data_IF_393410810195
#
_entry.id   IF_393410810195
#
_cell.length_a   1.000
_cell.length_b   1.000
_cell.length_c   1.000
_cell.angle_alpha   90.00
_cell.angle_beta   90.00
_cell.angle_gamma   90.00
#
_symmetry.space_group_name_H-M   'P 1'
#
loop_
_entity.id
_entity.type
_entity.pdbx_description
1 polymer ?
#
# COMPACT_ATOMS: atom_id res chain seq x y z
N UNK A 1 -8.14 -18.73 18.59
CA UNK A 1 -9.25 -17.20 18.26
C UNK A 1 -9.21 -16.89 17.57
N UNK A 2 -10.51 -16.29 17.31
CA UNK A 2 -11.38 -15.71 15.81
C UNK A 2 -11.77 -14.43 15.96
N UNK A 3 -11.61 -13.91 15.03
CA UNK A 3 -12.27 -12.69 14.72
C UNK A 3 -13.09 -12.17 13.54
N UNK A 4 -14.21 -11.55 13.87
CA UNK A 4 -15.55 -11.33 12.78
C UNK A 4 -15.72 -10.03 12.09
N UNK A 5 -15.36 -9.72 11.62
CA UNK A 5 -15.87 -8.34 11.03
C UNK A 5 -17.85 -8.11 9.84
N UNK A 6 -18.65 -7.57 11.03
CA UNK A 6 -19.76 -7.64 10.35
C UNK A 6 -20.50 -5.86 9.63
N UNK A 7 -21.28 -6.43 8.68
CA UNK A 7 -21.57 -5.26 7.89
C UNK A 7 -22.99 -5.34 7.63
N UNK A 8 -23.88 -4.74 7.69
CA UNK A 8 -25.74 -4.30 7.26
C UNK A 8 -25.42 -4.11 5.73
N UNK A 9 -26.03 -5.02 4.99
CA UNK A 9 -26.17 -4.71 3.36
C UNK A 9 -28.12 -4.66 3.53
N UNK A 10 -27.90 -3.87 2.23
CA UNK A 10 -26.94 -3.52 1.12
C UNK A 10 -26.35 -1.60 1.99
N UNK A 11 -26.84 -0.92 3.16
CA UNK A 11 -26.16 0.05 3.59
C UNK A 11 -25.05 0.07 3.91
N UNK A 12 -24.38 -1.19 4.23
CA UNK A 12 -23.09 -1.13 4.19
C UNK A 12 -21.94 -1.64 2.80
N UNK A 13 -22.56 -1.59 1.90
CA UNK A 13 -21.94 -2.37 0.87
C UNK A 13 -20.21 -2.24 0.63
N UNK A 14 -19.95 -0.99 0.20
CA UNK A 14 -19.05 -0.37 -0.14
C UNK A 14 -18.16 -0.77 1.47
N UNK A 15 -18.43 -0.74 2.11
CA UNK A 15 -17.67 -0.70 3.26
C UNK A 15 -16.69 -2.45 3.83
N UNK A 16 -18.19 -3.60 3.20
CA UNK A 16 -17.83 -4.60 3.05
C UNK A 16 -16.98 -4.98 1.80
N UNK A 17 -16.84 -4.70 0.90
CA UNK A 17 -16.44 -4.50 -0.31
C UNK A 17 -14.74 -4.11 -0.12
N UNK A 18 -14.43 -3.17 0.29
CA UNK A 18 -13.34 -2.81 0.87
C UNK A 18 -12.66 -3.75 2.02
N UNK A 19 -13.50 -4.16 2.68
CA UNK A 19 -13.07 -5.22 3.70
C UNK A 19 -12.41 -6.75 2.95
N UNK A 20 -13.54 -7.05 1.83
CA UNK A 20 -12.72 -8.07 1.13
C UNK A 20 -11.37 -7.69 0.20
N UNK A 21 -11.26 -6.73 -0.14
CA UNK A 21 -9.92 -6.05 -0.65
C UNK A 21 -9.03 -6.35 -0.05
N UNK A 22 -8.96 -6.04 0.87
CA UNK A 22 -7.81 -5.65 2.36
C UNK A 22 -6.51 -6.41 2.05
N UNK A 23 -6.86 -7.88 1.78
CA UNK A 23 -5.45 -8.82 1.53
C UNK A 23 -4.86 -8.34 -0.04
N UNK A 24 -5.47 -8.01 -1.16
CA UNK A 24 -5.23 -7.78 -2.38
C UNK A 24 -4.59 -6.55 -2.40
N UNK A 25 -5.22 -5.29 -1.87
CA UNK A 25 -4.73 -4.17 -1.44
C UNK A 25 -3.47 -4.42 -0.60
N UNK A 26 -3.19 -5.04 0.12
CA UNK A 26 -2.14 -5.31 0.90
C UNK A 26 -0.81 -5.47 0.00
N UNK A 27 -1.51 -6.76 -0.83
CA UNK A 27 -0.68 -7.15 -1.56
C UNK A 27 0.21 -5.96 -3.06
N UNK A 28 -0.95 -5.69 -3.73
CA UNK A 28 -0.67 -4.16 -4.42
C UNK A 28 0.40 -3.92 -4.34
N UNK A 29 -0.22 -3.16 -2.99
CA UNK A 29 1.04 -2.35 -2.26
C UNK A 29 2.56 -2.69 -2.06
N UNK A 30 2.74 -4.22 -1.53
CA UNK A 30 3.66 -4.72 -1.11
C UNK A 30 4.46 -4.78 -2.86
N UNK A 31 3.96 -4.95 -3.52
CA UNK A 31 4.34 -5.23 -5.02
C UNK A 31 5.12 -4.20 -5.48
N UNK A 32 3.97 -2.84 -5.15
CA UNK A 32 4.41 -1.70 -5.53
C UNK A 32 5.74 -0.81 -5.16
N UNK A 33 5.94 -0.86 -3.86
CA UNK A 33 7.43 -0.73 -2.50
C UNK A 33 8.10 -2.01 -3.39
N UNK A 34 8.22 -2.68 -3.80
CA UNK A 34 9.44 -3.80 -4.55
C UNK A 34 9.70 -2.98 -5.77
N UNK A 35 8.57 -2.64 -6.55
CA UNK A 35 9.27 -1.70 -7.73
C UNK A 35 10.18 -0.53 -7.81
N UNK A 36 9.51 -0.09 -6.82
CA UNK A 36 10.10 1.40 -6.33
C UNK A 36 11.50 1.06 -6.17
N UNK A 37 11.64 0.32 -4.85
CA UNK A 37 12.78 -0.36 -4.52
C UNK A 37 13.82 -0.57 -5.63
N UNK A 38 13.87 -1.51 -6.52
CA UNK A 38 14.34 -2.05 -7.86
C UNK A 38 14.41 -1.11 -8.69
N UNK A 39 14.04 -0.01 -9.07
CA UNK A 39 14.21 1.56 -9.77
C UNK A 39 15.49 1.97 -8.92
N UNK A 40 15.21 1.74 -7.59
CA UNK A 40 16.03 3.14 -6.86
C UNK A 40 17.92 2.19 -6.92
N UNK A 41 17.54 1.16 -6.71
CA UNK A 41 18.85 0.20 -6.66
C UNK A 41 19.35 0.11 -7.74
N UNK A 42 18.98 -0.45 -9.04
CA UNK A 42 19.30 -0.79 -9.63
C UNK A 42 19.10 -0.50 -11.55
N UNK A 43 18.39 0.75 -11.95
CA UNK A 43 18.24 0.92 -13.53
C UNK A 43 17.77 2.48 -13.10
N UNK A 44 18.44 3.16 -12.38
CA UNK A 44 18.47 4.57 -12.16
C UNK A 44 19.45 5.54 -12.03
N UNK A 45 20.38 6.02 -12.66
CA UNK A 45 21.57 6.60 -12.61
C UNK A 45 21.18 8.20 -12.68
N UNK A 46 19.99 8.76 -13.04
CA UNK A 46 20.14 10.11 -12.92
C UNK A 46 19.59 10.55 -11.73
N UNK A 47 20.32 11.23 -11.09
CA UNK A 47 19.65 11.96 -9.94
C UNK A 47 18.56 12.57 -10.11
N UNK A 48 17.89 13.28 -10.86
CA UNK A 48 16.83 13.76 -10.84
C UNK A 48 15.50 13.09 -10.60
N UNK A 49 15.93 12.32 -11.46
CA UNK A 49 14.91 10.40 -11.59
C UNK A 49 14.90 10.39 -10.49
N UNK A 50 15.96 9.56 -9.84
CA UNK A 50 15.75 8.79 -8.45
C UNK A 50 15.62 10.05 -7.58
N UNK A 51 15.90 11.13 -7.28
CA UNK A 51 15.18 12.02 -5.91
C UNK A 51 13.41 11.53 -6.47
N UNK A 52 13.01 11.31 -7.68
CA UNK A 52 11.37 11.47 -7.88
C UNK A 52 11.23 9.85 -6.92
N UNK A 53 11.93 8.89 -7.30
CA UNK A 53 11.18 7.53 -6.87
C UNK A 53 11.59 7.55 -5.48
N UNK A 54 12.16 8.53 -4.82
CA UNK A 54 12.35 8.48 -3.73
C UNK A 54 11.83 9.24 -2.78
N UNK A 55 10.76 10.33 -3.20
CA UNK A 55 9.83 11.11 -2.87
C UNK A 55 8.55 10.26 -2.43
N UNK A 56 8.42 9.32 -4.04
CA UNK A 56 7.10 8.44 -4.06
C UNK A 56 7.35 7.67 -3.26
N UNK A 57 8.22 6.85 -2.49
CA UNK A 57 8.67 6.06 -2.11
C UNK A 57 8.52 6.68 -0.42
N UNK A 58 8.70 8.08 0.04
CA UNK A 58 8.60 8.42 1.02
C UNK A 58 7.26 8.71 1.58
N UNK A 59 6.42 9.58 0.59
CA UNK A 59 5.27 9.66 0.76
C UNK A 59 4.44 8.23 0.81
N UNK A 60 4.70 7.67 0.28
CA UNK A 60 3.98 5.92 0.57
C UNK A 60 4.07 4.83 1.75
N UNK A 61 5.35 5.48 2.46
CA UNK A 61 5.50 5.45 3.83
C UNK A 61 4.99 6.19 4.71
N UNK A 62 4.74 7.52 5.01
CA UNK A 62 3.93 8.32 5.31
C UNK A 62 2.53 8.15 5.20
N UNK A 63 2.08 7.50 4.30
CA UNK A 63 0.36 7.35 4.06
C UNK A 63 0.34 6.09 4.82
N UNK A 64 1.04 5.00 4.82
CA UNK A 64 0.97 3.97 5.54
C UNK A 64 0.93 4.48 7.10
N UNK A 65 2.01 5.32 7.56
CA UNK A 65 2.03 5.27 8.92
C UNK A 65 0.85 5.71 9.33
N UNK A 66 0.28 7.17 8.58
CA UNK A 66 -0.62 7.95 9.08
C UNK A 66 -2.10 7.08 9.45
N UNK A 67 -2.17 5.77 8.32
CA UNK A 67 -2.96 4.92 8.68
C UNK A 67 -3.03 4.33 9.57
N UNK A 68 -1.62 3.88 10.42
CA UNK A 68 -1.00 2.86 11.37
C UNK A 68 -1.45 1.62 10.49
N UNK A 69 -0.77 1.00 9.07
CA UNK A 69 -1.15 0.26 8.30
C UNK A 69 0.77 -0.14 8.15
N UNK A 70 0.99 -1.80 8.66
CA UNK A 70 2.33 -1.93 8.86
C UNK A 70 1.69 -3.36 7.85
N UNK A 71 2.98 -3.33 6.71
CA UNK A 71 3.03 -4.25 5.68
C UNK A 71 3.95 -5.24 6.03
N UNK A 72 3.91 -6.46 5.72
CA UNK A 72 4.74 -7.98 5.71
C UNK A 72 6.25 -7.47 5.01
#
# INVERSE_FOLDING_TARGET
MKATLEFNLPEEETNFRYANYGHDLAMIITDLQIYIRSKIKHEISDPDQLNAYENVRDELHSLLDDRNVTLP
#
